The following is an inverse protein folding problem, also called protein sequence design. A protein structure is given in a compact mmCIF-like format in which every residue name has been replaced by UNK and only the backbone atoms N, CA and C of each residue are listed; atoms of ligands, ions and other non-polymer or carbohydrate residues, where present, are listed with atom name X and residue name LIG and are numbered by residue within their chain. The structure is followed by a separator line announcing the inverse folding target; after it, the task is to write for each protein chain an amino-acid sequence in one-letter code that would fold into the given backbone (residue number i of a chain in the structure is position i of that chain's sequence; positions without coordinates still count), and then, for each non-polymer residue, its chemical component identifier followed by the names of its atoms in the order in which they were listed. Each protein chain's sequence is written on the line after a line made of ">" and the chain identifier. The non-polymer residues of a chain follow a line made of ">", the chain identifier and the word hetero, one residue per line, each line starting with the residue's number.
data_IF_063403671630
#
_entry.id   IF_063403671630
#
_cell.length_a   1.000
_cell.length_b   1.000
_cell.length_c   1.000
_cell.angle_alpha   90.00
_cell.angle_beta   90.00
_cell.angle_gamma   90.00
#
_symmetry.space_group_name_H-M   'P 1'
#
loop_
_entity.id
_entity.type
_entity.pdbx_description
1 polymer ?
#
# COMPACT_ATOMS: atom_id res chain seq x y z
N UNK A 1 -9.13 71.31 3.77
CA UNK A 1 -9.60 69.90 4.45
C UNK A 1 -10.79 68.86 4.05
N UNK A 2 -11.93 69.54 2.98
CA UNK A 2 -12.75 68.51 2.34
C UNK A 2 -12.05 67.39 1.68
N UNK A 3 -11.01 67.84 0.52
CA UNK A 3 -10.56 67.13 0.07
C UNK A 3 -10.03 65.59 0.41
N UNK A 4 -9.18 66.19 1.22
CA UNK A 4 -7.82 64.77 2.35
C UNK A 4 -9.27 63.84 2.94
N UNK A 5 -10.65 64.33 3.34
CA UNK A 5 -11.46 63.74 3.95
C UNK A 5 -11.94 62.54 2.70
N UNK A 6 -11.83 63.51 1.82
CA UNK A 6 -12.64 62.53 0.61
C UNK A 6 -11.90 61.10 0.04
N UNK A 7 -10.97 61.85 0.16
CA UNK A 7 -10.01 60.82 -0.71
C UNK A 7 -9.69 59.59 0.21
N UNK A 8 -9.59 59.89 1.65
CA UNK A 8 -8.99 58.78 2.82
C UNK A 8 -10.80 58.04 2.80
N UNK A 9 -12.25 58.46 2.43
CA UNK A 9 -13.03 57.29 2.62
C UNK A 9 -13.05 56.43 1.13
N UNK A 10 -12.81 57.60 -0.03
CA UNK A 10 -12.88 56.35 -0.95
C UNK A 10 -11.63 55.33 -1.20
N UNK A 11 -10.57 55.71 -0.48
CA UNK A 11 -9.62 54.46 -0.13
C UNK A 11 -9.99 53.76 0.63
N UNK A 12 -10.53 53.81 1.43
CA UNK A 12 -10.43 52.55 2.81
C UNK A 12 -12.27 52.10 2.42
N UNK A 13 -12.60 52.59 1.30
CA UNK A 13 -14.54 51.77 0.52
C UNK A 13 -13.48 50.96 -0.51
N UNK A 14 -12.61 51.20 -1.41
CA UNK A 14 -11.41 50.74 -2.48
C UNK A 14 -11.08 49.31 -1.64
N UNK A 15 -10.04 49.78 -0.60
CA UNK A 15 -9.70 48.42 0.37
C UNK A 15 -10.48 47.93 0.75
N UNK A 16 -11.80 47.87 1.08
CA UNK A 16 -12.85 47.08 1.95
C UNK A 16 -13.63 46.25 0.69
N UNK A 17 -13.71 47.06 -0.26
CA UNK A 17 -14.00 46.12 -1.12
C UNK A 17 -13.29 44.92 -1.83
N UNK A 18 -12.11 44.97 -1.94
CA UNK A 18 -10.85 44.30 -2.28
C UNK A 18 -10.86 43.13 -1.51
N UNK A 19 -11.05 43.24 -0.72
CA UNK A 19 -10.87 42.53 0.75
C UNK A 19 -11.92 41.21 1.20
N UNK A 20 -13.08 41.97 0.46
CA UNK A 20 -14.42 40.67 0.61
C UNK A 20 -14.15 40.33 -0.50
N UNK A 21 -13.72 40.69 -2.04
CA UNK A 21 -13.78 39.88 -3.20
C UNK A 21 -12.51 38.88 -2.97
N UNK A 22 -11.62 38.92 -2.67
CA UNK A 22 -10.74 37.95 -2.17
C UNK A 22 -10.89 36.42 -1.26
N UNK A 23 -11.71 37.17 -0.19
CA UNK A 23 -12.13 36.26 1.22
C UNK A 23 -13.70 35.21 0.34
N UNK A 24 -14.36 35.83 -0.66
CA UNK A 24 -15.43 35.09 -1.71
C UNK A 24 -14.57 33.90 -2.68
N UNK A 25 -13.42 34.52 -3.29
CA UNK A 25 -12.62 34.20 -3.99
C UNK A 25 -11.52 32.50 -3.61
N UNK A 26 -11.61 32.78 -2.09
CA UNK A 26 -10.68 31.52 -1.16
C UNK A 26 -12.17 30.42 -0.76
N UNK A 27 -13.26 31.45 -1.05
CA UNK A 27 -14.76 30.28 -0.19
C UNK A 27 -14.69 29.16 -1.16
N UNK A 28 -14.80 29.66 -2.63
CA UNK A 28 -14.79 28.62 -4.00
C UNK A 28 -13.47 28.37 -4.24
N UNK A 29 -12.66 28.41 -3.29
CA UNK A 29 -11.51 27.82 -3.85
C UNK A 29 -10.92 26.59 -3.01
N UNK A 30 -11.60 25.47 -3.34
CA UNK A 30 -11.42 24.24 -2.86
C UNK A 30 -11.36 23.71 -1.58
N UNK A 31 -13.12 23.52 -1.19
CA UNK A 31 -13.76 22.34 -0.50
C UNK A 31 -14.61 21.67 -2.03
N UNK A 32 -13.88 20.68 -2.45
CA UNK A 32 -14.63 19.93 -3.67
C UNK A 32 -15.75 19.09 -3.30
N UNK A 33 -15.85 18.73 -1.96
CA UNK A 33 -16.67 18.48 -1.75
C UNK A 33 -16.79 18.40 0.21
N UNK A 34 -18.09 18.98 0.64
CA UNK A 34 -17.78 18.72 1.91
C UNK A 34 -18.23 17.06 3.09
N UNK A 35 -18.73 16.33 1.95
CA UNK A 35 -18.54 15.21 2.03
C UNK A 35 -16.94 13.90 2.19
N UNK A 36 -16.35 14.63 1.46
CA UNK A 36 -14.63 14.31 1.12
C UNK A 36 -14.47 13.57 2.49
N UNK A 37 -14.37 13.70 3.38
CA UNK A 37 -14.32 13.58 4.83
C UNK A 37 -14.33 12.13 5.23
N UNK A 38 -15.91 12.02 4.73
CA UNK A 38 -16.65 10.36 5.29
C UNK A 38 -16.05 9.76 4.10
N UNK A 39 -15.73 9.83 2.54
CA UNK A 39 -15.52 9.23 1.82
C UNK A 39 -13.96 8.96 2.07
N UNK A 40 -13.04 9.87 2.25
CA UNK A 40 -11.37 9.36 2.87
C UNK A 40 -11.41 8.67 4.01
N UNK A 41 -12.24 8.29 4.80
CA UNK A 41 -12.07 7.88 5.91
C UNK A 41 -12.62 6.16 5.74
N UNK A 42 -13.66 6.35 5.00
CA UNK A 42 -13.51 4.76 4.24
C UNK A 42 -12.20 4.31 3.87
N UNK A 43 -11.54 4.71 3.07
CA UNK A 43 -10.48 4.36 2.50
C UNK A 43 -9.20 4.43 3.48
N UNK A 44 -9.12 4.92 4.02
CA UNK A 44 -8.06 4.58 5.50
C UNK A 44 -8.04 3.39 5.53
N UNK A 45 -7.17 2.68 5.66
CA UNK A 45 -6.85 0.90 5.59
C UNK A 45 -6.92 0.70 7.48
N UNK A 46 -7.82 -0.22 7.49
CA UNK A 46 -7.16 -0.75 8.89
C UNK A 46 -6.00 -0.46 9.43
N UNK A 47 -5.96 -0.87 11.16
CA UNK A 47 -5.03 -0.44 11.78
C UNK A 47 -4.29 -2.13 11.79
N UNK A 48 -2.49 -2.52 11.52
CA UNK A 48 -1.51 -3.27 10.92
C UNK A 48 -2.44 -4.43 11.72
N UNK A 49 -2.30 -5.76 11.23
CA UNK A 49 -2.65 -7.14 11.98
C UNK A 49 -1.79 -8.35 11.83
N UNK A 50 -1.38 -8.88 12.80
CA UNK A 50 -0.65 -10.31 12.71
C UNK A 50 -1.76 -11.46 12.39
N UNK A 51 -1.45 -12.46 11.42
CA UNK A 51 -2.13 -13.34 10.61
C UNK A 51 -1.05 -14.53 10.76
N UNK A 52 -1.75 -15.20 11.64
CA UNK A 52 -0.79 -16.56 11.42
C UNK A 52 -1.42 -17.21 10.28
N UNK A 53 -0.37 -18.21 9.96
CA UNK A 53 -0.35 -19.37 8.58
C UNK A 53 -1.98 -20.26 9.44
N UNK A 54 -2.56 -20.41 8.58
CA UNK A 54 -3.96 -21.17 8.71
C UNK A 54 -3.52 -23.01 8.87
N UNK A 55 -4.41 -23.62 9.85
CA UNK A 55 -3.44 -25.36 9.75
C UNK A 55 -3.36 -25.95 9.13
N UNK A 56 -4.45 -25.61 7.62
CA UNK A 56 -4.74 -26.21 6.31
C UNK A 56 -3.43 -25.96 5.65
N UNK A 57 -3.27 -24.84 5.74
CA UNK A 57 -2.26 -24.37 4.48
C UNK A 57 -0.53 -24.81 5.44
N UNK A 58 -0.88 -25.91 4.14
CA UNK A 58 1.04 -26.91 4.72
C UNK A 58 1.63 -26.41 3.75
N UNK A 59 3.15 -25.28 4.40
CA UNK A 59 3.78 -25.00 3.92
C UNK A 59 5.26 -25.13 4.09
N UNK A 60 5.56 -25.91 4.34
CA UNK A 60 6.88 -26.91 4.89
C UNK A 60 7.42 -28.00 3.98
N UNK A 61 6.54 -28.98 3.64
CA UNK A 61 7.05 -30.12 2.46
C UNK A 61 6.52 -29.28 1.08
N UNK A 62 7.82 -29.91 0.00
CA UNK A 62 8.08 -29.59 -0.89
C UNK A 62 6.74 -29.79 -2.24
N UNK A 63 5.66 -31.13 -2.11
CA UNK A 63 5.38 -31.31 -2.69
C UNK A 63 3.70 -30.59 -2.22
N UNK A 64 3.23 -29.97 -1.28
CA UNK A 64 2.28 -29.27 -0.75
C UNK A 64 1.95 -27.78 -1.60
N UNK A 65 3.81 -27.48 -1.07
CA UNK A 65 4.34 -26.28 -1.59
C UNK A 65 3.81 -26.32 -3.28
N UNK A 66 4.71 -27.20 -3.73
CA UNK A 66 3.93 -27.43 -5.67
C UNK A 66 2.46 -27.09 -5.83
N UNK A 67 1.75 -27.80 -5.33
CA UNK A 67 0.65 -27.93 -5.26
C UNK A 67 -0.46 -26.84 -5.69
N UNK A 68 -0.03 -25.91 -4.12
CA UNK A 68 -0.46 -24.92 -3.96
C UNK A 68 0.51 -23.71 -4.46
N UNK A 69 1.42 -23.77 -5.00
CA UNK A 69 2.19 -22.98 -6.17
C UNK A 69 1.63 -22.66 -7.21
N UNK A 70 0.53 -23.94 -8.00
CA UNK A 70 -0.35 -23.36 -8.97
C UNK A 70 -0.90 -23.22 -9.09
N UNK A 71 -1.62 -22.73 -7.84
CA UNK A 71 -2.97 -22.12 -7.93
C UNK A 71 -2.12 -20.40 -7.24
N UNK A 72 -1.40 -20.40 -6.37
CA UNK A 72 -0.45 -19.01 -6.24
C UNK A 72 -0.31 -18.71 -7.35
N UNK A 73 0.50 -18.78 -8.36
CA UNK A 73 0.71 -18.60 -9.78
C UNK A 73 -0.39 -17.81 -10.67
N UNK A 74 -1.51 -18.13 -10.59
CA UNK A 74 -2.47 -17.87 -10.86
C UNK A 74 -3.00 -16.58 -10.55
N UNK A 75 -3.14 -16.25 -8.96
CA UNK A 75 -3.10 -15.17 -8.02
C UNK A 75 -2.52 -14.18 -8.59
N UNK A 76 -1.01 -14.46 -8.32
CA UNK A 76 0.22 -13.77 -8.62
C UNK A 76 0.06 -12.72 -9.85
N UNK A 77 0.16 -13.55 -11.10
CA UNK A 77 -0.49 -13.45 -12.27
C UNK A 77 -2.01 -11.96 -12.28
N UNK A 78 -3.00 -12.38 -11.62
CA UNK A 78 -4.34 -11.80 -12.15
C UNK A 78 -4.22 -10.37 -11.94
N UNK A 79 -4.87 -9.22 -12.38
CA UNK A 79 -4.72 -8.07 -11.96
C UNK A 79 -5.85 -7.68 -11.17
N UNK A 80 -7.42 -8.48 -11.14
CA UNK A 80 -8.23 -8.45 -10.17
C UNK A 80 -8.31 -8.48 -8.82
N UNK A 81 -6.82 -8.82 -8.11
CA UNK A 81 -6.65 -9.45 -7.02
C UNK A 81 -5.94 -9.65 -6.75
N UNK A 82 -4.91 -8.61 -5.51
CA UNK A 82 -3.62 -8.47 -5.01
C UNK A 82 -2.72 -7.89 -6.32
N UNK A 83 -2.80 -8.34 -7.87
CA UNK A 83 -1.72 -7.94 -9.02
C UNK A 83 -0.46 -7.67 -8.35
N UNK A 84 0.14 -9.20 -7.89
CA UNK A 84 1.55 -9.34 -7.55
C UNK A 84 2.61 -8.71 -8.97
N UNK A 85 2.31 -9.40 -9.85
CA UNK A 85 2.89 -9.08 -10.98
C UNK A 85 3.34 -7.37 -11.43
N UNK A 86 2.43 -6.79 -10.98
CA UNK A 86 2.19 -5.48 -11.55
C UNK A 86 3.43 -5.14 -10.93
N UNK A 87 4.13 -5.18 -9.97
CA UNK A 87 5.14 -4.84 -9.20
C UNK A 87 6.50 -5.67 -8.76
N UNK A 88 6.44 -7.14 -8.85
CA UNK A 88 6.85 -8.15 -9.24
C UNK A 88 7.03 -9.24 -10.07
N UNK A 89 8.52 -9.41 -10.44
CA UNK A 89 8.90 -10.63 -11.76
C UNK A 89 8.85 -11.63 -11.01
N UNK A 90 8.08 -13.05 -11.74
CA UNK A 90 8.59 -14.11 -10.93
C UNK A 90 8.54 -15.08 -12.01
N UNK A 91 9.59 -16.52 -12.33
CA UNK A 91 9.71 -16.92 -13.11
C UNK A 91 8.27 -16.79 -14.15
N UNK A 92 8.96 -17.27 -15.45
CA UNK A 92 7.68 -17.03 -16.61
C UNK A 92 7.00 -15.55 -16.55
N UNK A 93 7.03 -15.15 -15.49
CA UNK A 93 6.05 -13.76 -15.88
C UNK A 93 6.13 -13.15 -16.84
N UNK A 94 5.43 -12.38 -17.52
CA UNK A 94 4.65 -11.98 -18.85
C UNK A 94 4.88 -10.31 -18.32
N UNK A 95 5.29 -9.24 -18.47
CA UNK A 95 4.39 -8.01 -18.66
C UNK A 95 4.52 -7.47 -17.15
N UNK A 96 5.71 -7.75 -16.50
CA UNK A 96 5.73 -7.38 -14.97
C UNK A 96 6.38 -6.43 -14.51
N UNK A 97 6.21 -5.81 -13.61
CA UNK A 97 6.95 -4.19 -13.44
C UNK A 97 8.49 -4.43 -12.03
N UNK A 98 8.58 -3.36 -11.97
CA UNK A 98 9.96 -3.53 -10.77
C UNK A 98 9.63 -2.49 -9.84
N UNK A 99 8.85 -1.99 -9.79
CA UNK A 99 8.32 -1.50 -8.31
C UNK A 99 8.86 -2.08 -7.02
N UNK A 100 8.73 -3.20 -6.82
CA UNK A 100 9.43 -4.09 -5.77
C UNK A 100 10.13 -4.83 -6.28
N UNK A 101 10.88 -6.12 -5.54
CA UNK A 101 12.40 -6.63 -6.29
C UNK A 101 11.46 -7.63 -7.46
N UNK A 102 12.93 -8.22 -8.06
CA UNK A 102 12.44 -9.43 -8.41
C UNK A 102 12.06 -10.31 -7.57
N UNK A 103 11.13 -11.60 -7.75
CA UNK A 103 11.07 -12.81 -6.84
C UNK A 103 11.65 -13.91 -7.39
N UNK A 104 12.40 -13.76 -9.16
CA UNK A 104 13.19 -14.81 -9.18
C UNK A 104 14.13 -15.42 -8.72
N UNK A 105 14.39 -16.34 -8.57
CA UNK A 105 15.17 -17.41 -7.27
C UNK A 105 14.97 -16.82 -6.31
N UNK A 106 13.70 -16.52 -5.25
CA UNK A 106 13.41 -16.12 -4.08
C UNK A 106 14.18 -16.76 -3.16
N UNK A 107 13.23 -18.01 -2.93
CA UNK A 107 13.89 -18.65 -2.47
C UNK A 107 15.32 -19.36 -1.83
N UNK A 108 16.42 -19.12 -3.37
CA UNK A 108 17.42 -19.03 -2.92
C UNK A 108 18.50 -17.82 -2.62
N UNK A 109 17.59 -16.64 -2.96
CA UNK A 109 18.38 -15.45 -2.51
C UNK A 109 17.51 -14.72 -1.52
N UNK A 110 16.89 -13.73 -1.65
CA UNK A 110 15.76 -13.02 -1.07
C UNK A 110 15.15 -13.61 0.20
N UNK A 111 14.76 -14.61 0.46
CA UNK A 111 14.56 -15.58 1.44
C UNK A 111 15.48 -16.07 2.56
N UNK A 112 16.63 -15.50 2.02
CA UNK A 112 18.13 -16.14 2.76
C UNK A 112 18.56 -14.90 3.46
N UNK A 113 18.63 -13.77 3.08
CA UNK A 113 18.98 -12.27 3.23
C UNK A 113 17.84 -12.09 4.43
N UNK A 114 18.44 -11.27 5.58
CA UNK A 114 17.57 -10.69 6.80
C UNK A 114 16.43 -10.28 6.53
N UNK A 115 15.91 -10.03 7.28
CA UNK A 115 14.57 -9.08 7.11
C UNK A 115 15.54 -7.60 7.67
N UNK A 116 14.35 -6.32 7.70
CA UNK A 116 14.84 -5.13 8.17
C UNK A 116 14.76 -4.70 9.47
N UNK A 117 14.84 -6.13 10.68
CA UNK A 117 15.64 -6.08 12.03
C UNK A 117 16.79 -7.00 11.99
N UNK A 118 17.57 -7.34 10.88
CA UNK A 118 18.37 -8.10 10.70
C UNK A 118 18.46 -9.39 11.13
N UNK A 119 17.34 -10.20 11.49
CA UNK A 119 16.55 -11.41 11.87
C UNK A 119 16.74 -12.46 10.75
N UNK A 120 17.08 -13.82 10.28
CA UNK A 120 16.42 -14.77 9.46
C UNK A 120 14.75 -15.19 9.03
N UNK A 121 14.41 -14.74 7.78
CA UNK A 121 13.37 -14.65 7.54
C UNK A 121 12.31 -16.19 7.49
N UNK A 122 11.56 -16.31 8.38
CA UNK A 122 10.56 -17.51 8.24
C UNK A 122 9.66 -17.16 7.54
N UNK A 123 9.10 -19.00 7.04
CA UNK A 123 7.90 -19.13 6.28
C UNK A 123 6.61 -18.10 6.83
N UNK A 124 6.63 -17.93 8.19
CA UNK A 124 5.37 -16.60 8.67
C UNK A 124 5.91 -15.78 9.03
N UNK A 125 7.38 -15.11 8.16
CA UNK A 125 7.35 -13.90 8.04
C UNK A 125 7.18 -13.47 6.64
N UNK A 126 7.11 -14.47 5.48
CA UNK A 126 6.70 -14.05 4.03
C UNK A 126 5.12 -14.16 4.20
N UNK A 127 4.84 -15.06 4.84
CA UNK A 127 3.13 -15.09 4.95
C UNK A 127 2.99 -13.62 5.44
N UNK A 128 3.06 -13.27 6.26
CA UNK A 128 2.95 -12.10 7.06
C UNK A 128 3.19 -11.05 6.27
N UNK A 129 4.18 -11.07 5.40
CA UNK A 129 4.61 -10.02 4.47
C UNK A 129 3.59 -9.59 3.49
N UNK A 130 3.01 -10.77 2.85
CA UNK A 130 2.04 -10.57 1.81
C UNK A 130 0.60 -10.56 2.68
N UNK A 131 0.46 -11.07 3.62
CA UNK A 131 -1.01 -10.94 4.38
C UNK A 131 -0.99 -9.45 4.89
N UNK A 132 -0.22 -8.78 5.65
CA UNK A 132 -0.07 -7.32 5.84
C UNK A 132 1.34 -6.86 6.66
N UNK A 133 2.31 -6.58 5.37
CA UNK A 133 3.86 -6.45 5.56
C UNK A 133 3.80 -4.85 6.58
N UNK A 134 3.14 -4.47 7.14
CA UNK A 134 2.83 -2.91 7.78
C UNK A 134 3.77 -3.27 8.86
N UNK A 135 3.38 -4.55 10.16
CA UNK A 135 3.91 -4.82 11.25
C UNK A 135 5.19 -5.56 11.15
N UNK A 136 5.92 -5.58 9.75
CA UNK A 136 7.23 -6.10 9.86
C UNK A 136 7.89 -5.01 9.48
N UNK A 137 7.71 -3.77 9.60
CA UNK A 137 8.49 -2.38 9.41
C UNK A 137 9.22 -1.73 10.64
N UNK A 138 9.97 -1.66 10.77
CA UNK A 138 10.57 -0.81 12.06
C UNK A 138 9.98 0.46 12.17
N UNK A 139 9.81 1.00 13.32
CA UNK A 139 9.39 2.57 13.39
C UNK A 139 10.31 3.19 12.56
N UNK A 140 11.37 3.43 12.72
CA UNK A 140 12.35 3.98 12.40
C UNK A 140 11.81 4.13 10.48
N UNK A 141 11.30 3.30 10.02
CA UNK A 141 11.32 3.34 8.30
C UNK A 141 9.47 3.18 8.41
N UNK A 142 8.79 3.33 9.02
CA UNK A 142 7.18 3.47 9.02
C UNK A 142 6.56 4.94 8.24
N UNK A 143 7.93 5.67 8.50
CA UNK A 143 7.44 7.05 7.28
C UNK A 143 7.90 7.34 5.96
N UNK A 144 8.83 6.16 5.25
CA UNK A 144 9.97 6.19 4.32
C UNK A 144 8.00 5.30 3.48
N UNK A 145 8.07 5.82 2.15
CA UNK A 145 6.88 5.95 1.50
C UNK A 145 7.38 4.49 0.79
N UNK A 146 8.85 4.32 0.62
CA UNK A 146 9.31 3.14 -0.06
C UNK A 146 9.03 1.58 0.49
N UNK A 147 9.02 1.67 1.74
CA UNK A 147 8.98 0.27 2.85
C UNK A 147 6.98 -0.34 2.65
N UNK A 148 6.21 1.42 2.28
CA UNK A 148 4.70 0.52 2.71
C UNK A 148 4.28 0.43 1.06
N UNK A 149 4.90 0.52 -0.01
CA UNK A 149 4.19 0.83 -1.10
C UNK A 149 3.49 -0.74 -1.66
N UNK A 150 3.96 -1.52 -1.30
CA UNK A 150 3.16 -3.24 -1.35
C UNK A 150 1.83 -3.19 -0.62
N UNK A 151 0.66 -3.20 -1.23
CA UNK A 151 -0.66 -3.45 -0.36
C UNK A 151 -0.68 -4.30 0.37
N UNK A 152 -1.61 -3.72 1.35
CA UNK A 152 -1.82 -4.75 1.92
C UNK A 152 -3.07 -5.93 1.99
N UNK A 153 -2.85 -6.96 2.29
CA UNK A 153 -4.49 -7.71 1.40
C UNK A 153 -5.25 -8.30 2.40
N UNK A 154 -5.21 -9.21 3.29
CA UNK A 154 -6.07 -9.96 4.11
C UNK A 154 -7.13 -8.65 5.40
N UNK A 155 -5.96 -7.72 5.18
CA UNK A 155 -6.95 -6.68 6.08
C UNK A 155 -7.57 -5.62 5.67
N UNK A 156 -7.57 -5.68 4.15
CA UNK A 156 -8.31 -4.69 2.90
C UNK A 156 -9.01 -5.67 2.44
N UNK A 157 -9.34 -7.01 2.32
CA UNK A 157 -9.89 -7.81 1.84
C UNK A 157 -9.78 -7.95 0.53
N UNK A 158 -8.54 -7.72 -0.08
CA UNK A 158 -7.98 -8.40 -1.26
C UNK A 158 -7.39 -9.21 -1.38
N UNK A 159 -7.45 -10.71 -0.77
CA UNK A 159 -7.31 -11.74 -0.46
C UNK A 159 -7.72 -12.30 0.66
N UNK A 160 -7.77 -13.64 0.34
CA UNK A 160 -8.44 -14.30 1.57
C UNK A 160 -7.29 -15.02 2.55
N UNK A 161 -7.16 -15.68 3.62
CA UNK A 161 -5.84 -16.12 4.23
C UNK A 161 -5.56 -17.65 3.02
N UNK A 162 -6.29 -17.95 2.68
CA UNK A 162 -6.64 -19.49 1.83
C UNK A 162 -5.65 -18.72 0.22
N UNK A 163 -5.85 -18.01 -0.19
CA UNK A 163 -5.12 -16.89 -1.14
C UNK A 163 -3.98 -16.80 -1.06
N UNK A 164 -3.66 -16.13 0.37
CA UNK A 164 -1.81 -15.51 0.71
C UNK A 164 -1.42 -16.88 0.83
N UNK A 165 -1.88 -17.85 1.78
CA UNK A 165 -1.50 -19.01 1.90
C UNK A 165 -0.77 -19.72 0.15
N UNK A 166 -1.55 -19.82 -0.62
CA UNK A 166 -1.60 -20.03 -1.96
C UNK A 166 -0.28 -19.32 -2.90
N UNK A 167 -0.01 -17.86 -2.62
CA UNK A 167 0.69 -17.19 -3.26
C UNK A 167 2.17 -17.12 -2.41
N UNK A 168 2.24 -17.27 -1.05
CA UNK A 168 3.04 -18.00 -0.18
C UNK A 168 3.87 -19.08 -1.01
N UNK A 169 3.55 -20.04 -1.17
CA UNK A 169 4.08 -21.27 -1.87
C UNK A 169 4.54 -20.99 -3.41
N UNK A 170 3.75 -19.79 -3.88
CA UNK A 170 4.21 -19.62 -5.27
C UNK A 170 5.75 -18.98 -5.36
N UNK A 171 5.49 -17.86 -4.53
CA UNK A 171 6.69 -17.11 -4.17
C UNK A 171 8.00 -17.97 -3.53
N UNK A 172 7.80 -18.99 -2.65
CA UNK A 172 8.37 -19.96 -2.20
C UNK A 172 8.99 -20.84 -3.25
N UNK A 173 8.24 -21.20 -4.09
CA UNK A 173 8.49 -22.25 -5.59
C UNK A 173 9.30 -21.43 -6.26
N UNK A 174 10.12 -20.26 -5.91
CA UNK A 174 10.98 -19.63 -6.92
C UNK A 174 12.54 -19.66 -6.70
N UNK A 175 13.12 -20.65 -7.65
CA UNK A 175 14.29 -21.31 -7.26
C UNK A 175 15.18 -20.86 -8.05
#
# INVERSE_FOLDING_TARGET
>A
MKLKKIVLTVAASVASLSLVAFALTFQEAGIESPEGKSIMLKDVPPEPRLYAIPPDCNLKDEESIKKLAEKGKKIFNTTSKGNCVACHCAKDSKGCGNIGPSLVGYRNGLFKAPDYRGNPKTIDWLYQKIADGRILIPKELQNIPYYNIMPVHITTGQLTAEEVCQVTAYVLSQE
#
